data_IF_149778437509
#
_entry.id   IF_149778437509
#
_cell.length_a   1.000
_cell.length_b   1.000
_cell.length_c   1.000
_cell.angle_alpha   90.00
_cell.angle_beta   90.00
_cell.angle_gamma   90.00
#
_symmetry.space_group_name_H-M   'P 1'
#
loop_
_entity.id
_entity.type
_entity.pdbx_description
1 polymer ?
#
# COMPACT_ATOMS: atom_id res chain seq x y z
N UNK A 1 33.37 -22.01 -6.06
CA UNK A 1 33.40 -23.26 -7.68
C UNK A 1 32.43 -22.45 -8.25
N UNK A 2 32.76 -22.10 -9.35
CA UNK A 2 31.76 -21.02 -10.34
C UNK A 2 31.04 -22.03 -11.21
N UNK A 3 29.52 -22.03 -11.16
CA UNK A 3 28.19 -22.40 -11.96
C UNK A 3 27.96 -21.54 -13.16
N UNK A 4 27.19 -22.00 -14.28
CA UNK A 4 26.81 -21.68 -15.57
C UNK A 4 25.95 -20.31 -14.89
N UNK A 5 24.77 -20.89 -13.59
CA UNK A 5 23.77 -19.48 -13.25
C UNK A 5 24.60 -18.59 -12.44
N UNK A 6 25.71 -18.36 -11.99
CA UNK A 6 26.66 -17.65 -11.51
C UNK A 6 27.67 -16.73 -12.80
N UNK A 7 28.22 -17.72 -13.72
CA UNK A 7 28.78 -16.44 -14.94
C UNK A 7 27.61 -16.11 -15.56
N UNK A 8 26.45 -16.34 -16.06
CA UNK A 8 25.42 -15.38 -16.43
C UNK A 8 24.87 -13.79 -15.51
N UNK A 9 24.96 -14.22 -14.13
CA UNK A 9 25.03 -13.56 -13.11
C UNK A 9 26.30 -12.41 -13.21
N UNK A 10 27.34 -13.02 -13.42
CA UNK A 10 28.69 -11.94 -13.97
C UNK A 10 28.50 -11.26 -14.54
N UNK A 11 27.95 -11.51 -16.36
CA UNK A 11 28.02 -11.47 -17.00
C UNK A 11 26.16 -9.95 -17.46
N UNK A 12 25.61 -10.34 -16.28
CA UNK A 12 24.63 -9.04 -16.39
C UNK A 12 25.13 -7.91 -15.14
N UNK A 13 26.07 -8.04 -14.21
CA UNK A 13 26.22 -7.66 -13.40
C UNK A 13 27.63 -6.56 -14.13
N UNK A 14 28.23 -7.28 -14.99
CA UNK A 14 29.64 -6.43 -15.47
C UNK A 14 29.02 -5.83 -17.00
N UNK A 15 27.51 -5.94 -17.15
CA UNK A 15 26.69 -4.68 -18.39
C UNK A 15 27.37 -5.33 -19.94
N UNK A 16 28.16 -6.94 -19.96
CA UNK A 16 28.82 -7.36 -20.83
C UNK A 16 27.57 -7.83 -22.17
N UNK A 17 27.42 -7.70 -23.20
CA UNK A 17 26.54 -7.38 -24.08
C UNK A 17 26.45 -8.96 -24.49
N UNK A 18 25.61 -9.64 -25.07
CA UNK A 18 25.33 -11.01 -25.59
C UNK A 18 26.51 -11.65 -26.71
N UNK A 19 27.12 -10.91 -27.30
CA UNK A 19 27.88 -10.76 -28.82
C UNK A 19 29.26 -10.71 -28.02
N UNK A 20 29.63 -9.96 -27.17
CA UNK A 20 30.75 -9.81 -26.10
C UNK A 20 30.90 -11.03 -25.15
N UNK A 21 30.04 -11.22 -24.97
CA UNK A 21 29.84 -12.58 -23.93
C UNK A 21 30.18 -13.99 -24.67
N UNK A 22 29.43 -14.18 -26.37
CA UNK A 22 29.18 -14.70 -27.05
C UNK A 22 31.06 -15.32 -27.41
N UNK A 23 31.47 -14.55 -27.80
CA UNK A 23 32.85 -14.23 -27.88
C UNK A 23 34.45 -14.35 -26.65
N UNK A 24 33.35 -14.36 -25.76
CA UNK A 24 34.63 -14.95 -24.55
C UNK A 24 34.25 -16.23 -24.44
N UNK A 25 33.06 -17.02 -24.16
CA UNK A 25 32.88 -18.17 -24.35
C UNK A 25 33.57 -18.95 -25.67
N UNK A 26 33.45 -18.89 -26.49
CA UNK A 26 34.06 -18.73 -27.57
C UNK A 26 35.61 -19.12 -27.73
N UNK A 27 36.23 -17.71 -27.13
CA UNK A 27 37.57 -18.00 -27.09
C UNK A 27 38.31 -18.84 -25.36
N UNK A 28 37.44 -19.31 -24.74
CA UNK A 28 38.13 -19.77 -23.74
C UNK A 28 37.61 -21.52 -23.92
N UNK A 29 35.98 -21.87 -24.39
CA UNK A 29 35.95 -22.95 -24.81
C UNK A 29 36.16 -23.32 -25.93
N UNK A 30 36.30 -22.62 -27.17
CA UNK A 30 36.23 -23.04 -28.20
C UNK A 30 34.78 -23.76 -29.00
N UNK A 31 33.78 -23.10 -28.26
CA UNK A 31 32.69 -23.27 -28.44
C UNK A 31 31.72 -22.00 -28.63
N UNK A 32 30.68 -22.40 -29.52
CA UNK A 32 29.77 -20.86 -29.63
C UNK A 32 28.57 -21.12 -28.43
N UNK A 33 27.93 -21.84 -27.95
CA UNK A 33 27.17 -22.43 -26.69
C UNK A 33 27.83 -22.41 -25.23
N UNK A 34 26.85 -21.72 -24.43
CA UNK A 34 26.72 -21.86 -22.76
C UNK A 34 26.77 -23.07 -22.07
N UNK A 35 25.67 -23.78 -22.82
CA UNK A 35 25.03 -24.96 -22.59
C UNK A 35 25.97 -26.17 -22.04
N UNK A 36 27.03 -26.68 -22.23
CA UNK A 36 27.64 -27.68 -22.38
C UNK A 36 29.29 -27.13 -21.90
N UNK A 37 29.40 -26.20 -21.45
CA UNK A 37 30.67 -26.27 -20.51
C UNK A 37 31.04 -26.97 -19.38
N UNK A 38 32.08 -27.38 -18.79
CA UNK A 38 33.16 -27.69 -18.17
C UNK A 38 32.90 -26.90 -17.07
N UNK A 39 33.08 -27.62 -15.95
CA UNK A 39 33.73 -26.91 -14.71
C UNK A 39 34.93 -25.56 -14.52
N UNK A 40 35.84 -26.59 -15.56
CA UNK A 40 37.09 -26.17 -15.67
C UNK A 40 36.48 -24.29 -16.45
N UNK A 41 36.14 -24.60 -17.77
CA UNK A 41 35.66 -23.42 -18.30
C UNK A 41 34.82 -22.23 -18.13
N UNK A 42 34.18 -22.76 -17.02
CA UNK A 42 33.25 -21.76 -15.76
C UNK A 42 33.45 -21.08 -15.10
N UNK A 43 35.04 -21.94 -14.50
CA UNK A 43 35.52 -21.42 -13.90
C UNK A 43 36.66 -19.70 -14.66
N UNK A 44 37.29 -20.40 -15.87
CA UNK A 44 38.07 -19.50 -16.51
C UNK A 44 37.51 -18.31 -17.08
N UNK A 45 36.25 -18.85 -17.50
CA UNK A 45 34.87 -17.89 -17.73
C UNK A 45 35.13 -16.38 -16.47
N UNK A 46 34.49 -17.06 -15.48
CA UNK A 46 34.69 -16.39 -14.29
C UNK A 46 35.14 -15.38 -13.96
N UNK A 47 36.96 -16.05 -14.26
CA UNK A 47 38.15 -15.49 -13.92
C UNK A 47 38.48 -14.21 -14.81
N UNK A 48 37.78 -14.39 -15.98
CA UNK A 48 38.11 -13.51 -17.19
C UNK A 48 37.28 -12.47 -17.01
N UNK A 49 36.05 -12.81 -16.55
CA UNK A 49 34.97 -11.41 -16.29
C UNK A 49 35.41 -10.57 -15.35
N UNK A 50 35.80 -11.33 -14.17
CA UNK A 50 36.41 -10.78 -13.18
C UNK A 50 38.22 -9.72 -13.16
N UNK A 51 38.71 -10.42 -14.40
CA UNK A 51 40.11 -9.28 -14.41
C UNK A 51 39.57 -8.14 -15.36
N UNK A 52 38.29 -8.52 -16.32
CA UNK A 52 37.86 -7.21 -16.99
C UNK A 52 37.14 -6.73 -15.75
N UNK A 53 36.52 -7.00 -14.76
CA UNK A 53 35.94 -6.31 -14.05
C UNK A 53 36.08 -6.63 -12.39
N UNK A 54 36.90 -5.52 -12.52
CA UNK A 54 37.73 -6.06 -10.67
C UNK A 54 36.67 -5.92 -9.49
N UNK A 55 35.77 -4.63 -10.07
CA UNK A 55 34.76 -4.45 -9.02
C UNK A 55 33.76 -5.29 -8.54
N UNK A 56 33.65 -6.34 -9.08
CA UNK A 56 32.88 -7.74 -9.34
C UNK A 56 33.51 -8.61 -8.09
N UNK A 57 34.25 -8.32 -7.84
CA UNK A 57 35.43 -9.66 -6.77
C UNK A 57 34.89 -9.26 -5.54
N UNK A 58 34.54 -7.69 -5.48
CA UNK A 58 34.11 -7.01 -3.75
C UNK A 58 32.84 -7.66 -3.25
N UNK A 59 33.52 -8.84 -2.54
CA UNK A 59 32.45 -9.02 -1.31
C UNK A 59 31.74 -7.70 -0.66
N UNK A 60 30.48 -8.25 -1.09
CA UNK A 60 29.21 -7.21 -0.56
C UNK A 60 29.73 -7.43 1.21
N UNK A 61 30.45 -7.30 1.82
CA UNK A 61 30.05 -7.09 3.36
C UNK A 61 29.42 -6.51 3.60
N UNK A 62 27.79 -6.78 4.13
CA UNK A 62 27.42 -6.42 5.19
C UNK A 62 25.92 -5.54 4.88
N UNK A 63 25.26 -4.82 3.26
CA UNK A 63 24.76 -4.50 2.99
C UNK A 63 23.35 -5.25 2.07
N UNK A 64 23.17 -6.64 2.66
CA UNK A 64 21.92 -7.37 1.92
C UNK A 64 20.81 -7.46 2.29
N UNK A 65 20.13 -7.05 3.59
CA UNK A 65 19.32 -6.58 3.63
C UNK A 65 19.52 -4.91 3.79
N UNK A 66 17.93 -4.14 2.92
CA UNK A 66 18.03 -3.03 2.89
C UNK A 66 17.56 -2.75 3.99
N UNK A 67 18.28 -1.82 5.22
CA UNK A 67 18.11 -1.25 6.32
C UNK A 67 16.74 -1.33 6.40
N UNK A 68 16.21 -2.39 7.28
CA UNK A 68 14.33 -2.31 7.60
C UNK A 68 14.41 -1.24 8.27
N UNK A 69 13.31 -0.40 7.95
CA UNK A 69 13.26 0.67 8.45
C UNK A 69 13.14 0.31 9.96
N UNK A 70 13.62 1.45 11.11
CA UNK A 70 13.86 0.94 12.85
C UNK A 70 11.95 0.92 12.96
N UNK A 71 11.39 -0.40 13.13
CA UNK A 71 10.37 -0.37 13.74
C UNK A 71 9.79 0.55 14.26
N UNK A 72 8.71 1.20 14.45
CA UNK A 72 8.48 2.64 14.85
C UNK A 72 7.97 1.80 16.38
N UNK A 73 8.64 1.73 17.26
CA UNK A 73 8.59 1.56 18.92
C UNK A 73 6.57 1.88 19.07
N UNK A 74 6.11 1.11 19.74
CA UNK A 74 4.51 0.86 19.76
C UNK A 74 4.52 2.27 20.91
N UNK A 75 5.52 2.47 21.72
CA UNK A 75 5.46 3.53 22.68
C UNK A 75 5.82 4.88 22.70
N UNK A 76 5.89 5.21 21.04
CA UNK A 76 5.72 6.79 21.06
C UNK A 76 4.96 7.16 21.05
N UNK A 77 4.94 7.90 22.03
CA UNK A 77 3.64 8.33 22.47
C UNK A 77 3.06 9.42 21.87
N UNK A 78 3.89 10.03 20.40
CA UNK A 78 4.04 11.25 19.48
C UNK A 78 3.34 11.12 18.80
N UNK A 79 3.22 9.79 17.85
CA UNK A 79 2.27 9.82 16.91
C UNK A 79 0.63 10.07 17.37
N UNK A 80 0.50 10.99 17.80
CA UNK A 80 -1.11 11.83 17.53
C UNK A 80 -1.42 11.43 16.17
N UNK A 81 -2.40 10.27 15.95
CA UNK A 81 -2.91 10.10 14.84
C UNK A 81 -3.75 10.76 14.59
N UNK A 82 -3.18 11.76 13.76
CA UNK A 82 -3.98 13.01 13.26
C UNK A 82 -5.26 12.36 12.20
N UNK A 83 -6.49 12.40 12.57
CA UNK A 83 -7.48 12.62 11.40
C UNK A 83 -7.40 13.33 10.34
N UNK A 84 -7.48 12.65 9.18
CA UNK A 84 -7.19 13.10 8.30
C UNK A 84 -8.41 14.49 7.19
N UNK A 85 -8.18 15.05 6.85
CA UNK A 85 -9.12 16.43 6.31
C UNK A 85 -10.44 15.25 5.88
N UNK A 86 -10.39 14.48 5.16
CA UNK A 86 -11.40 14.15 4.16
C UNK A 86 -11.95 13.32 5.16
N UNK A 87 -11.46 12.40 6.29
CA UNK A 87 -12.16 11.75 7.26
C UNK A 87 -12.73 12.86 8.16
N UNK A 88 -12.66 14.11 8.53
CA UNK A 88 -12.97 14.60 9.35
C UNK A 88 -14.01 15.61 8.62
N UNK A 89 -14.49 15.72 7.67
CA UNK A 89 -15.57 16.32 6.69
C UNK A 89 -16.57 15.35 6.40
N UNK A 90 -15.97 14.44 5.83
CA UNK A 90 -16.69 12.83 5.92
C UNK A 90 -17.62 12.63 7.38
N UNK A 91 -17.24 12.58 8.67
CA UNK A 91 -17.55 12.51 10.05
C UNK A 91 -18.90 13.95 10.02
N UNK A 92 -18.27 15.05 10.13
CA UNK A 92 -19.68 15.58 9.75
C UNK A 92 -20.42 15.66 9.01
N UNK A 93 -20.31 15.97 7.37
CA UNK A 93 -21.43 15.44 6.66
C UNK A 93 -22.23 14.26 7.50
N UNK A 94 -22.14 13.14 7.95
CA UNK A 94 -22.97 12.62 8.09
C UNK A 94 -24.07 12.63 9.32
N UNK A 95 -22.83 13.26 10.63
CA UNK A 95 -23.78 13.71 11.37
C UNK A 95 -24.46 15.26 10.82
N UNK A 96 -24.26 15.75 10.27
CA UNK A 96 -25.47 16.90 9.61
C UNK A 96 -26.87 16.53 8.99
N UNK A 97 -26.88 15.41 7.64
CA UNK A 97 -27.24 14.35 7.55
C UNK A 97 -28.05 13.60 8.59
N UNK A 98 -27.96 13.19 9.62
CA UNK A 98 -28.34 12.32 10.30
C UNK A 98 -29.30 13.11 11.06
N UNK A 99 -29.15 14.32 11.61
CA UNK A 99 -29.31 15.91 11.90
C UNK A 99 -30.60 16.36 11.01
N UNK A 100 -30.81 16.31 10.20
CA UNK A 100 -31.43 16.15 8.48
C UNK A 100 -32.71 15.33 8.53
N UNK A 101 -32.37 14.22 9.00
CA UNK A 101 -33.55 13.21 8.79
C UNK A 101 -34.39 12.94 10.11
N UNK A 102 -34.25 13.87 10.81
CA UNK A 102 -35.41 13.96 11.78
C UNK A 102 -35.09 13.07 12.88
N UNK A 103 -34.67 12.24 13.05
CA UNK A 103 -34.04 10.97 14.35
C UNK A 103 -33.46 11.26 15.45
N UNK A 104 -32.34 11.87 15.23
CA UNK A 104 -31.36 12.31 16.01
C UNK A 104 -31.18 14.26 15.95
N UNK A 105 -32.33 14.74 17.01
CA UNK A 105 -32.24 16.19 17.05
C UNK A 105 -31.00 16.48 17.72
N UNK A 106 -30.11 17.13 17.42
CA UNK A 106 -29.01 17.76 17.83
C UNK A 106 -27.67 17.32 17.98
N UNK A 107 -27.24 15.61 17.06
CA UNK A 107 -26.28 15.33 16.94
C UNK A 107 -25.34 16.10 17.18
N UNK A 108 -23.90 16.13 17.83
CA UNK A 108 -22.59 17.25 17.30
C UNK A 108 -21.75 16.06 17.31
N UNK A 109 -20.52 16.52 16.35
CA UNK A 109 -19.33 15.77 15.76
C UNK A 109 -19.09 14.68 17.08
N UNK A 110 -18.86 15.74 18.16
CA UNK A 110 -18.42 14.94 19.08
C UNK A 110 -19.38 13.96 20.03
N UNK A 111 -20.42 14.02 20.02
CA UNK A 111 -21.13 13.28 20.77
C UNK A 111 -21.26 11.31 20.61
N UNK A 112 -20.75 11.10 19.08
CA UNK A 112 -20.25 9.51 19.06
C UNK A 112 -19.05 9.14 19.19
N UNK A 113 -17.57 10.05 18.97
CA UNK A 113 -16.88 10.08 19.76
C UNK A 113 -16.44 9.77 21.23
N UNK A 114 -17.18 10.65 21.81
CA UNK A 114 -17.17 10.82 22.78
C UNK A 114 -17.86 9.62 23.53
N UNK A 115 -18.57 8.96 23.32
CA UNK A 115 -19.41 8.01 24.02
C UNK A 115 -18.64 6.90 23.88
N UNK A 116 -17.92 6.55 22.64
CA UNK A 116 -17.18 5.36 22.55
C UNK A 116 -16.11 5.10 22.58
N UNK A 117 -15.39 6.62 22.97
CA UNK A 117 -13.78 6.16 23.00
C UNK A 117 -13.59 7.31 24.28
N UNK A 118 -14.49 7.77 24.86
CA UNK A 118 -13.95 9.32 25.62
C UNK A 118 -12.95 10.33 25.47
N UNK A 119 -13.23 10.36 23.89
CA UNK A 119 -12.28 11.17 23.15
C UNK A 119 -13.25 12.50 22.87
N UNK A 120 -12.84 13.43 22.08
CA UNK A 120 -13.47 14.46 20.96
C UNK A 120 -13.20 14.06 19.79
N UNK A 121 -13.56 14.02 18.41
CA UNK A 121 -13.09 13.90 17.40
C UNK A 121 -11.94 14.41 17.13
N UNK A 122 -11.65 14.94 17.60
CA UNK A 122 -9.77 16.07 17.27
C UNK A 122 -8.63 14.84 17.75
N UNK A 123 -9.44 14.84 18.82
CA UNK A 123 -8.18 13.41 19.39
C UNK A 123 -8.17 11.74 19.31
N UNK A 124 -9.36 11.09 18.16
CA UNK A 124 -9.28 10.20 18.11
C UNK A 124 -8.25 10.05 16.49
N UNK A 125 -8.11 8.48 17.28
CA UNK A 125 -6.78 8.02 15.66
C UNK A 125 -7.78 7.76 14.67
N UNK A 126 -6.99 7.78 13.18
CA UNK A 126 -7.25 6.96 12.44
C UNK A 126 -8.23 5.87 12.73
N UNK A 127 -7.50 5.28 12.79
CA UNK A 127 -8.91 3.49 13.57
C UNK A 127 -10.06 3.62 14.25
N UNK A 128 -10.04 4.58 15.26
CA UNK A 128 -10.56 5.29 16.15
C UNK A 128 -11.42 5.92 15.11
N UNK A 129 -11.45 6.79 14.44
CA UNK A 129 -12.41 7.93 13.44
C UNK A 129 -12.88 7.15 12.27
N UNK A 130 -12.48 5.81 11.82
CA UNK A 130 -13.08 4.89 10.98
C UNK A 130 -13.98 3.65 11.82
N UNK A 131 -13.90 3.88 13.22
CA UNK A 131 -15.09 2.89 13.83
C UNK A 131 -16.44 4.18 14.02
N UNK A 132 -15.71 5.09 14.19
CA UNK A 132 -17.23 6.41 13.97
C UNK A 132 -17.75 6.40 12.92
N UNK A 133 -17.04 6.79 11.94
CA UNK A 133 -17.31 6.45 10.63
C UNK A 133 -18.35 5.35 10.31
N UNK A 134 -17.79 4.03 10.65
CA UNK A 134 -18.70 3.07 10.21
C UNK A 134 -19.65 2.98 11.38
N UNK A 135 -19.80 3.69 12.39
CA UNK A 135 -21.01 3.68 13.07
C UNK A 135 -22.10 4.69 12.51
N UNK A 136 -21.78 5.68 12.15
CA UNK A 136 -22.32 6.40 11.23
C UNK A 136 -23.04 6.22 10.77
N UNK A 137 -22.62 5.91 10.02
CA UNK A 137 -23.09 4.70 7.94
C UNK A 137 -24.09 4.25 8.94
N UNK A 138 -23.52 3.42 9.55
CA UNK A 138 -25.08 2.55 9.89
C UNK A 138 -26.37 3.02 10.71
N UNK A 139 -26.03 4.15 11.09
CA UNK A 139 -27.04 4.89 11.66
C UNK A 139 -28.04 5.36 10.32
N UNK A 140 -27.42 5.69 9.54
CA UNK A 140 -27.97 6.34 8.54
C UNK A 140 -28.90 5.49 7.61
N UNK A 141 -28.14 4.44 7.49
CA UNK A 141 -28.74 3.08 6.63
C UNK A 141 -30.04 2.99 7.72
N UNK A 142 -29.93 2.84 8.72
CA UNK A 142 -31.00 2.57 9.47
C UNK A 142 -32.18 3.46 9.63
N UNK A 143 -31.90 4.84 9.27
CA UNK A 143 -33.28 5.35 9.36
C UNK A 143 -33.31 5.57 7.74
N UNK A 144 -32.44 5.66 6.87
CA UNK A 144 -33.35 5.56 5.51
C UNK A 144 -33.25 4.32 4.83
N UNK A 145 -33.64 2.98 5.79
CA UNK A 145 -33.63 2.04 5.18
C UNK A 145 -34.45 1.88 3.87
N UNK A 146 -35.70 2.32 3.97
CA UNK A 146 -36.51 2.27 2.30
C UNK A 146 -35.76 2.69 1.02
N UNK A 147 -34.86 4.01 1.35
CA UNK A 147 -34.45 4.36 0.36
C UNK A 147 -33.17 3.78 0.03
N UNK A 148 -32.22 3.36 1.17
CA UNK A 148 -30.80 2.38 0.88
C UNK A 148 -31.61 0.98 0.17
N UNK A 149 -32.69 0.34 0.70
CA UNK A 149 -32.85 -1.25 -0.25
C UNK A 149 -33.31 -0.77 -1.31
N UNK A 150 -34.37 0.56 -1.72
CA UNK A 150 -34.34 0.72 -3.31
C UNK A 150 -33.03 0.98 -4.22
N UNK A 151 -32.24 1.71 -3.78
CA UNK A 151 -30.92 1.64 -4.25
C UNK A 151 -29.96 0.38 -4.52
N UNK A 152 -29.63 -0.42 -3.30
CA UNK A 152 -29.87 -1.50 -3.77
C UNK A 152 -30.44 -2.28 -4.90
N UNK A 153 -31.71 -2.43 -4.67
CA UNK A 153 -32.12 -3.25 -6.18
C UNK A 153 -32.13 -2.89 -7.16
N UNK A 154 -31.69 -1.57 -6.95
CA UNK A 154 -31.14 -0.78 -8.81
C UNK A 154 -29.89 -1.24 -9.19
N UNK A 155 -28.77 -2.02 -8.29
CA UNK A 155 -28.32 -2.39 -8.82
C UNK A 155 -26.92 -1.30 -8.47
N UNK A 156 -27.37 -0.52 -7.33
CA UNK A 156 -26.03 -0.23 -6.76
C UNK A 156 -25.26 -0.41 -5.83
N UNK A 157 -23.70 -0.58 -5.44
CA UNK A 157 -22.87 -1.30 -4.35
C UNK A 157 -23.70 -0.84 -2.78
N UNK A 158 -23.33 -1.40 -1.89
CA UNK A 158 -23.54 -1.08 -0.53
C UNK A 158 -22.69 0.13 -0.47
N UNK A 159 -21.73 0.63 -0.77
CA UNK A 159 -20.87 1.85 -0.29
C UNK A 159 -21.20 3.38 -1.40
N UNK A 160 -21.83 2.55 -2.89
CA UNK A 160 -22.29 4.11 -3.45
C UNK A 160 -23.79 4.46 -2.96
N UNK A 161 -24.65 3.23 -2.17
CA UNK A 161 -26.12 3.50 -1.96
C UNK A 161 -26.08 4.50 -0.99
N UNK A 162 -25.17 4.26 -0.03
CA UNK A 162 -24.63 4.60 1.69
C UNK A 162 -24.01 6.73 1.14
N UNK A 163 -23.62 6.69 0.10
CA UNK A 163 -23.12 7.48 -0.52
C UNK A 163 -23.89 8.58 -1.41
N UNK A 164 -25.12 7.83 -2.07
CA UNK A 164 -26.06 8.29 -2.30
C UNK A 164 -27.08 8.90 -1.77
N UNK A 165 -27.05 8.19 -0.84
CA UNK A 165 -28.50 8.42 0.74
C UNK A 165 -28.03 9.75 1.33
N UNK A 166 -26.57 9.54 1.42
CA UNK A 166 -26.05 10.82 2.28
C UNK A 166 -26.00 12.10 1.43
N UNK A 167 -25.98 12.05 0.08
CA UNK A 167 -26.22 13.00 -0.60
C UNK A 167 -27.43 14.13 -0.84
N UNK A 168 -28.43 12.78 -1.22
CA UNK A 168 -29.63 13.26 -1.40
C UNK A 168 -30.13 13.84 -0.21
N UNK A 169 -29.90 13.58 0.87
CA UNK A 169 -30.12 13.93 2.31
C UNK A 169 -29.50 15.74 2.20
N UNK A 170 -28.43 15.35 2.70
CA UNK A 170 -27.52 16.80 2.07
C UNK A 170 -28.10 18.07 1.37
N UNK A 171 -28.52 17.70 0.34
CA UNK A 171 -29.41 18.13 -0.88
C UNK A 171 -30.54 18.88 -0.41
N UNK A 172 -30.79 17.91 0.01
CA UNK A 172 -32.78 18.25 0.08
C UNK A 172 -32.36 19.27 1.85
N UNK A 173 -31.69 19.08 2.41
CA UNK A 173 -31.19 19.77 3.85
C UNK A 173 -30.92 21.57 3.19
N UNK A 174 -30.00 21.00 1.96
CA UNK A 174 -29.69 22.55 1.56
C UNK A 174 -31.14 23.34 0.71
N UNK A 175 -32.12 23.11 0.86
CA UNK A 175 -33.33 23.94 0.20
C UNK A 175 -33.52 24.17 -1.58
N UNK A 176 -32.59 23.25 -2.15
CA UNK A 176 -32.16 23.10 -3.57
C UNK A 176 -33.06 22.00 -4.22
#
# INVERSE_FOLDING_TARGET
MSSLSQVWTLKSKAGISEENFRILIESVSKQQSSKKLSKVQLEKLAQAIYELHPELKKKKNGHRTPNKYKSIPKNVSNLTSILTPDQNELIKNLVTALNLSGNYENLSTDSLPVRMFSKSLKELSRHEAQSVTEALKGMLIRENQEQFDKLLKSGFSRTESIFKTLRLILVKGMGV
#
